data_IF_969229986724
#
_entry.id   IF_969229986724
#
_cell.length_a   1.000
_cell.length_b   1.000
_cell.length_c   1.000
_cell.angle_alpha   90.00
_cell.angle_beta   90.00
_cell.angle_gamma   90.00
#
_symmetry.space_group_name_H-M   'P 1'
#
loop_
_entity.id
_entity.type
_entity.pdbx_description
1 polymer ?
2 polymer ?
3 polymer ?
4 polymer ?
5 non-polymer ?
6 non-polymer ?
7 non-polymer ?
8 non-polymer ?
9 non-polymer ?
10 non-polymer ?
11 non-polymer ?
12 water ?
#
loop_
_entity_poly.entity_id
_entity_poly.type
_entity_poly.pdbx_seq_one_letter_code
_entity_poly.pdbx_strand_id
2 'polydeoxyribonucleotide' '(DC)(DG)(DG)(DC)(DA)(DT)(DA)(DC)(DG)' ?
3 'polydeoxyribonucleotide' '(DC)(DG)(DT)(DA)' ?
4 'polydeoxyribonucleotide' '(DG)(DC)(DC)(DG)' ?
#
# COMPACT_ATOMS: atom_id res chain seq x y z
N UNK A 11 19.17 -20.60 -3.26
CA UNK A 11 19.46 -19.70 -2.14
C UNK A 11 18.37 -18.64 -1.96
N UNK A 12 17.74 -18.24 -3.06
CA UNK A 12 16.72 -17.20 -3.06
C UNK A 12 15.43 -17.77 -3.64
N UNK A 13 14.36 -17.90 -2.85
CA UNK A 13 13.10 -18.42 -3.40
C UNK A 13 12.42 -17.42 -4.32
N UNK A 14 11.53 -17.93 -5.16
CA UNK A 14 10.97 -17.14 -6.26
C UNK A 14 9.86 -16.20 -5.81
N UNK A 15 9.14 -16.50 -4.73
CA UNK A 15 8.03 -15.68 -4.26
C UNK A 15 8.47 -14.82 -3.08
N UNK A 16 8.03 -13.56 -3.05
CA UNK A 16 8.46 -12.69 -1.96
C UNK A 16 7.96 -13.16 -0.59
N UNK A 17 6.86 -13.90 -0.54
CA UNK A 17 6.34 -14.38 0.73
C UNK A 17 7.13 -15.53 1.30
N UNK A 18 8.13 -16.04 0.57
CA UNK A 18 8.98 -17.12 1.03
C UNK A 18 10.28 -16.64 1.66
N UNK A 19 10.48 -15.34 1.79
CA UNK A 19 11.75 -14.86 2.31
C UNK A 19 11.50 -13.60 3.12
N UNK A 20 12.27 -13.37 4.16
CA UNK A 20 12.14 -12.10 4.89
C UNK A 20 12.64 -10.93 4.06
N UNK A 21 11.90 -9.84 4.14
CA UNK A 21 12.30 -8.60 3.46
C UNK A 21 12.21 -7.48 4.49
N UNK A 22 13.33 -6.96 4.99
CA UNK A 22 13.30 -5.91 6.00
C UNK A 22 13.03 -4.56 5.37
N UNK A 23 12.68 -3.59 6.21
CA UNK A 23 12.35 -2.27 5.70
C UNK A 23 13.58 -1.57 5.12
N UNK A 24 14.72 -1.67 5.78
CA UNK A 24 15.97 -1.12 5.29
C UNK A 24 16.91 -2.26 4.95
N UNK A 25 17.78 -2.03 3.97
CA UNK A 25 18.54 -3.15 3.40
C UNK A 25 19.83 -2.61 2.79
N UNK A 26 20.43 -3.40 1.90
CA UNK A 26 21.80 -3.20 1.49
C UNK A 26 21.92 -2.91 0.01
N UNK A 27 20.80 -2.70 -0.67
CA UNK A 27 20.79 -2.46 -2.10
C UNK A 27 19.81 -1.36 -2.48
N UNK A 28 19.76 -0.31 -1.66
CA UNK A 28 18.72 0.72 -1.80
C UNK A 28 18.73 1.37 -3.18
N UNK A 29 19.89 1.81 -3.66
CA UNK A 29 19.93 2.49 -4.95
C UNK A 29 19.53 1.60 -6.11
N UNK A 30 19.95 0.35 -6.08
CA UNK A 30 19.57 -0.55 -7.16
C UNK A 30 18.07 -0.82 -7.15
N UNK A 31 17.49 -1.06 -5.98
CA UNK A 31 16.06 -1.33 -5.92
C UNK A 31 15.25 -0.10 -6.33
N UNK A 32 15.70 1.10 -5.95
CA UNK A 32 14.95 2.28 -6.33
C UNK A 32 14.92 2.46 -7.84
N UNK A 33 16.03 2.17 -8.53
CA UNK A 33 16.05 2.29 -9.98
C UNK A 33 15.10 1.32 -10.64
N UNK A 34 15.09 0.06 -10.20
CA UNK A 34 14.17 -0.91 -10.78
C UNK A 34 12.73 -0.50 -10.52
N UNK A 35 12.46 0.08 -9.36
CA UNK A 35 11.10 0.52 -9.06
C UNK A 35 10.65 1.71 -9.92
N UNK A 36 11.56 2.55 -10.38
CA UNK A 36 11.18 3.57 -11.37
C UNK A 36 10.68 2.90 -12.65
N UNK A 37 11.40 1.88 -13.12
CA UNK A 37 10.96 1.18 -14.31
C UNK A 37 9.64 0.45 -14.08
N UNK A 38 9.44 -0.10 -12.88
CA UNK A 38 8.15 -0.73 -12.58
C UNK A 38 7.03 0.29 -12.65
N UNK A 39 7.22 1.43 -12.00
CA UNK A 39 6.20 2.48 -11.97
C UNK A 39 5.88 2.95 -13.38
N UNK A 40 6.91 3.15 -14.21
CA UNK A 40 6.68 3.60 -15.56
C UNK A 40 5.91 2.55 -16.38
N UNK A 41 6.21 1.27 -16.16
CA UNK A 41 5.44 0.21 -16.82
C UNK A 41 3.97 0.28 -16.43
N UNK A 42 3.68 0.53 -15.16
CA UNK A 42 2.28 0.70 -14.76
C UNK A 42 1.61 1.87 -15.45
N UNK A 43 2.33 2.97 -15.64
CA UNK A 43 1.72 4.12 -16.28
C UNK A 43 1.37 3.84 -17.73
N UNK A 44 2.02 2.85 -18.34
CA UNK A 44 1.70 2.44 -19.70
C UNK A 44 0.77 1.24 -19.75
N UNK A 45 0.29 0.76 -18.61
CA UNK A 45 -0.63 -0.35 -18.60
C UNK A 45 0.01 -1.71 -18.75
N UNK A 46 1.32 -1.82 -18.55
CA UNK A 46 2.01 -3.11 -18.69
C UNK A 46 2.20 -3.69 -17.29
N UNK A 47 1.15 -4.37 -16.82
CA UNK A 47 1.16 -4.91 -15.47
C UNK A 47 2.17 -6.05 -15.32
N UNK A 48 2.38 -6.83 -16.37
CA UNK A 48 3.38 -7.90 -16.28
C UNK A 48 4.79 -7.37 -16.08
N UNK A 49 5.17 -6.35 -16.86
CA UNK A 49 6.49 -5.75 -16.69
C UNK A 49 6.61 -5.06 -15.35
N UNK A 50 5.54 -4.38 -14.89
CA UNK A 50 5.56 -3.80 -13.57
C UNK A 50 5.87 -4.86 -12.52
N UNK A 51 5.21 -6.02 -12.61
CA UNK A 51 5.43 -7.05 -11.60
C UNK A 51 6.85 -7.58 -11.64
N UNK A 52 7.38 -7.83 -12.84
CA UNK A 52 8.76 -8.32 -12.90
C UNK A 52 9.74 -7.32 -12.29
N UNK A 53 9.63 -6.04 -12.65
CA UNK A 53 10.57 -5.07 -12.10
C UNK A 53 10.38 -4.94 -10.59
N UNK A 54 9.13 -4.96 -10.11
CA UNK A 54 8.91 -4.93 -8.67
C UNK A 54 9.51 -6.16 -7.99
N UNK A 55 9.33 -7.34 -8.58
CA UNK A 55 9.87 -8.57 -7.99
C UNK A 55 11.39 -8.54 -7.97
N UNK A 56 12.01 -8.07 -9.06
CA UNK A 56 13.47 -7.98 -9.10
C UNK A 56 13.98 -7.01 -8.04
N UNK A 57 13.31 -5.87 -7.89
CA UNK A 57 13.70 -4.94 -6.84
C UNK A 57 13.59 -5.59 -5.48
N UNK A 58 12.52 -6.35 -5.27
CA UNK A 58 12.29 -6.97 -3.97
C UNK A 58 13.34 -8.02 -3.66
N UNK A 59 13.77 -8.78 -4.65
CA UNK A 59 14.87 -9.74 -4.47
C UNK A 59 16.10 -9.03 -3.90
N UNK A 60 16.43 -7.87 -4.44
CA UNK A 60 17.61 -7.14 -3.93
C UNK A 60 17.41 -6.70 -2.49
N UNK A 61 16.18 -6.34 -2.12
CA UNK A 61 15.89 -5.94 -0.74
C UNK A 61 16.13 -7.08 0.23
N UNK A 62 15.99 -8.32 -0.22
CA UNK A 62 16.09 -9.50 0.60
C UNK A 62 17.51 -10.05 0.69
N UNK A 63 18.45 -9.49 -0.07
CA UNK A 63 19.83 -9.98 -0.05
C UNK A 63 20.54 -9.56 1.24
N UNK A 64 21.50 -10.35 1.69
CA UNK A 64 22.16 -10.05 2.97
C UNK A 64 23.26 -9.03 2.90
N UNK A 65 23.65 -8.58 1.71
CA UNK A 65 24.75 -7.64 1.58
C UNK A 65 24.64 -6.99 0.22
N UNK A 66 25.45 -5.96 -0.05
CA UNK A 66 25.34 -5.24 -1.32
C UNK A 66 25.78 -6.09 -2.52
N UNK A 67 25.06 -5.92 -3.62
CA UNK A 67 25.54 -6.39 -4.91
C UNK A 67 26.63 -5.44 -5.39
N UNK A 68 27.83 -5.99 -5.62
CA UNK A 68 29.02 -5.27 -6.08
C UNK A 68 29.42 -5.63 -7.49
N UNK A 69 29.03 -6.81 -7.96
CA UNK A 69 29.49 -7.35 -9.23
C UNK A 69 28.32 -8.04 -9.91
N UNK A 70 28.33 -7.97 -11.24
CA UNK A 70 27.23 -8.53 -12.03
C UNK A 70 27.08 -10.02 -11.78
N UNK A 71 28.18 -10.72 -11.53
CA UNK A 71 28.14 -12.16 -11.28
C UNK A 71 27.21 -12.52 -10.13
N UNK A 72 27.00 -11.60 -9.18
CA UNK A 72 26.17 -11.88 -8.01
C UNK A 72 24.68 -11.99 -8.36
N UNK A 73 24.29 -11.62 -9.58
CA UNK A 73 22.91 -11.77 -9.99
C UNK A 73 22.62 -13.12 -10.60
N UNK A 74 23.66 -13.87 -10.99
CA UNK A 74 23.44 -15.16 -11.63
C UNK A 74 22.66 -16.07 -10.70
N UNK A 75 21.58 -16.63 -11.22
CA UNK A 75 20.75 -17.51 -10.43
C UNK A 75 19.68 -16.83 -9.60
N UNK A 76 19.73 -15.50 -9.45
CA UNK A 76 18.67 -14.84 -8.67
C UNK A 76 17.37 -14.83 -9.48
N UNK A 77 16.25 -15.13 -8.87
CA UNK A 77 15.00 -15.07 -9.61
C UNK A 77 14.64 -13.65 -10.01
N UNK A 78 14.00 -13.54 -11.16
CA UNK A 78 13.46 -12.29 -11.72
C UNK A 78 14.53 -11.39 -12.31
N UNK A 79 15.75 -11.88 -12.45
CA UNK A 79 16.81 -11.14 -13.11
C UNK A 79 17.11 -11.79 -14.46
N UNK A 80 16.60 -11.18 -15.51
CA UNK A 80 16.95 -11.57 -16.84
C UNK A 80 17.77 -10.48 -17.51
N UNK A 81 17.72 -10.45 -18.85
CA UNK A 81 18.56 -9.54 -19.59
C UNK A 81 18.31 -8.08 -19.21
N UNK A 82 17.05 -7.69 -19.06
CA UNK A 82 16.75 -6.27 -18.90
C UNK A 82 17.10 -5.79 -17.50
N UNK A 83 16.64 -6.50 -16.47
CA UNK A 83 16.95 -6.08 -15.11
C UNK A 83 18.43 -6.20 -14.82
N UNK A 84 19.11 -7.20 -15.41
CA UNK A 84 20.55 -7.32 -15.18
C UNK A 84 21.30 -6.17 -15.81
N UNK A 85 20.85 -5.72 -16.99
CA UNK A 85 21.52 -4.61 -17.66
C UNK A 85 21.36 -3.31 -16.87
N UNK A 86 20.21 -3.12 -16.24
CA UNK A 86 20.01 -1.94 -15.40
C UNK A 86 21.02 -1.95 -14.26
N UNK A 87 21.13 -3.08 -13.57
CA UNK A 87 22.09 -3.18 -12.46
C UNK A 87 23.51 -3.01 -12.97
N UNK A 88 23.83 -3.63 -14.11
CA UNK A 88 25.18 -3.53 -14.65
C UNK A 88 25.55 -2.07 -14.87
N UNK A 89 24.64 -1.28 -15.46
CA UNK A 89 24.94 0.11 -15.74
C UNK A 89 25.11 0.91 -14.46
N UNK A 90 24.28 0.65 -13.44
CA UNK A 90 24.44 1.32 -12.17
C UNK A 90 25.77 0.97 -11.50
N UNK A 91 26.18 -0.31 -11.59
CA UNK A 91 27.46 -0.71 -10.98
C UNK A 91 28.64 -0.06 -11.68
N UNK A 92 28.60 0.05 -13.01
CA UNK A 92 29.77 0.54 -13.74
C UNK A 92 29.81 2.06 -13.81
N UNK A 93 28.66 2.73 -13.91
CA UNK A 93 28.60 4.17 -14.14
C UNK A 93 27.86 4.96 -13.08
N UNK A 94 27.19 4.30 -12.13
CA UNK A 94 26.42 4.99 -11.12
C UNK A 94 25.07 5.50 -11.58
N UNK A 95 24.71 5.26 -12.85
CA UNK A 95 23.50 5.82 -13.46
C UNK A 95 23.12 4.91 -14.62
N UNK A 96 21.81 4.63 -14.77
CA UNK A 96 21.28 3.84 -15.88
C UNK A 96 20.55 4.77 -16.82
N UNK A 97 20.98 4.82 -18.08
CA UNK A 97 20.43 5.79 -19.01
C UNK A 97 18.92 5.64 -19.19
N UNK A 98 18.43 4.41 -19.27
CA UNK A 98 16.99 4.21 -19.41
C UNK A 98 16.25 4.80 -18.22
N UNK A 99 16.73 4.53 -17.01
CA UNK A 99 16.09 5.07 -15.81
C UNK A 99 16.07 6.58 -15.84
N UNK A 100 17.20 7.20 -16.19
CA UNK A 100 17.26 8.66 -16.20
C UNK A 100 16.35 9.25 -17.28
N UNK A 101 16.26 8.60 -18.42
CA UNK A 101 15.34 9.06 -19.47
C UNK A 101 13.90 8.99 -18.98
N UNK A 102 13.53 7.94 -18.27
CA UNK A 102 12.19 7.88 -17.69
C UNK A 102 11.99 9.04 -16.71
N UNK A 103 12.94 9.21 -15.78
CA UNK A 103 12.83 10.22 -14.74
C UNK A 103 12.53 11.61 -15.30
N UNK A 104 13.23 12.00 -16.36
CA UNK A 104 13.09 13.34 -16.91
C UNK A 104 12.12 13.39 -18.09
N UNK A 105 11.30 12.37 -18.26
CA UNK A 105 10.28 12.42 -19.30
C UNK A 105 9.01 13.10 -18.81
N UNK A 106 8.41 13.87 -19.72
CA UNK A 106 7.16 14.57 -19.42
C UNK A 106 6.05 13.58 -19.08
N UNK A 107 5.99 12.48 -19.82
CA UNK A 107 4.97 11.46 -19.57
C UNK A 107 5.09 10.91 -18.15
N UNK A 108 6.29 10.51 -17.74
CA UNK A 108 6.46 9.95 -16.40
C UNK A 108 6.14 10.99 -15.34
N UNK A 109 6.67 12.20 -15.48
CA UNK A 109 6.47 13.20 -14.44
C UNK A 109 5.00 13.57 -14.28
N UNK A 110 4.29 13.72 -15.40
CA UNK A 110 2.88 14.10 -15.32
C UNK A 110 2.02 12.94 -14.82
N UNK A 111 2.28 11.72 -15.29
CA UNK A 111 1.49 10.59 -14.81
C UNK A 111 1.72 10.39 -13.32
N UNK A 112 2.95 10.55 -12.86
CA UNK A 112 3.22 10.47 -11.43
C UNK A 112 2.46 11.54 -10.67
N UNK A 113 2.52 12.79 -11.14
CA UNK A 113 1.83 13.85 -10.43
C UNK A 113 0.32 13.60 -10.38
N UNK A 114 -0.27 13.24 -11.52
CA UNK A 114 -1.73 13.09 -11.54
C UNK A 114 -2.17 11.86 -10.74
N UNK A 115 -1.48 10.73 -10.86
CA UNK A 115 -1.90 9.55 -10.12
C UNK A 115 -1.70 9.71 -8.61
N UNK A 116 -0.85 10.65 -8.17
CA UNK A 116 -0.73 10.91 -6.75
C UNK A 116 -1.97 11.54 -6.17
N UNK A 117 -2.85 12.12 -7.01
CA UNK A 117 -4.06 12.75 -6.51
C UNK A 117 -5.03 11.67 -6.04
N UNK A 118 -5.57 11.84 -4.85
CA UNK A 118 -6.61 10.94 -4.35
C UNK A 118 -7.84 11.07 -5.24
N UNK A 119 -8.30 9.95 -5.81
CA UNK A 119 -9.42 9.93 -6.73
C UNK A 119 -9.01 9.81 -8.19
N UNK A 120 -7.72 9.82 -8.49
CA UNK A 120 -7.18 9.72 -9.84
C UNK A 120 -6.29 8.50 -9.95
N UNK A 121 -6.64 7.59 -10.86
CA UNK A 121 -5.82 6.44 -11.19
C UNK A 121 -5.13 6.59 -12.53
N UNK A 122 -4.44 5.52 -12.94
CA UNK A 122 -3.71 5.56 -14.19
C UNK A 122 -4.64 5.90 -15.36
N UNK A 123 -5.82 5.28 -15.41
CA UNK A 123 -6.70 5.50 -16.56
C UNK A 123 -7.13 6.96 -16.67
N UNK A 124 -7.51 7.58 -15.54
CA UNK A 124 -7.91 8.98 -15.59
C UNK A 124 -6.72 9.87 -15.93
N UNK A 125 -5.58 9.62 -15.27
CA UNK A 125 -4.37 10.40 -15.54
C UNK A 125 -3.99 10.33 -17.00
N UNK A 126 -4.03 9.14 -17.58
CA UNK A 126 -3.68 8.97 -18.98
C UNK A 126 -4.63 9.73 -19.90
N UNK A 127 -5.93 9.73 -19.58
CA UNK A 127 -6.87 10.48 -20.40
C UNK A 127 -6.56 11.98 -20.36
N UNK A 128 -6.31 12.50 -19.16
CA UNK A 128 -5.95 13.90 -19.01
C UNK A 128 -4.65 14.22 -19.74
N UNK A 129 -3.66 13.32 -19.65
CA UNK A 129 -2.41 13.51 -20.37
C UNK A 129 -2.67 13.62 -21.87
N UNK A 130 -3.48 12.69 -22.40
CA UNK A 130 -3.76 12.71 -23.83
C UNK A 130 -4.54 13.96 -24.24
N UNK A 131 -5.31 14.55 -23.33
CA UNK A 131 -6.02 15.80 -23.60
C UNK A 131 -5.11 17.02 -23.52
N UNK A 132 -3.84 16.86 -23.14
CA UNK A 132 -2.90 17.96 -23.09
C UNK A 132 -2.66 18.55 -21.73
N UNK A 133 -3.30 18.01 -20.68
CA UNK A 133 -3.14 18.56 -19.34
C UNK A 133 -1.82 18.09 -18.75
N UNK A 134 -1.17 18.99 -17.99
CA UNK A 134 0.17 18.70 -17.48
C UNK A 134 0.38 19.04 -16.00
N UNK A 135 -0.37 19.99 -15.43
CA UNK A 135 -0.10 20.49 -14.08
C UNK A 135 -1.36 20.46 -13.23
N UNK A 136 -1.18 20.57 -11.91
CA UNK A 136 -2.34 20.63 -11.04
C UNK A 136 -3.20 21.85 -11.34
N UNK A 137 -2.57 22.97 -11.67
CA UNK A 137 -3.35 24.15 -12.00
C UNK A 137 -4.14 23.98 -13.29
N UNK A 138 -3.61 23.21 -14.25
CA UNK A 138 -4.43 22.84 -15.41
C UNK A 138 -5.73 22.17 -14.96
N UNK A 139 -5.66 21.30 -13.97
CA UNK A 139 -6.86 20.59 -13.53
C UNK A 139 -7.81 21.52 -12.79
N UNK A 140 -7.25 22.41 -11.97
CA UNK A 140 -8.09 23.31 -11.20
C UNK A 140 -8.87 24.26 -12.11
N UNK A 141 -8.29 24.65 -13.24
CA UNK A 141 -8.98 25.56 -14.15
C UNK A 141 -10.13 24.89 -14.88
N UNK A 142 -10.30 23.57 -14.75
CA UNK A 142 -11.35 22.83 -15.45
C UNK A 142 -12.09 21.95 -14.47
N UNK A 143 -12.70 22.56 -13.44
CA UNK A 143 -13.29 21.76 -12.35
C UNK A 143 -14.50 20.97 -12.78
N UNK A 144 -15.12 21.31 -13.92
CA UNK A 144 -16.26 20.54 -14.40
C UNK A 144 -15.89 19.10 -14.69
N UNK A 145 -14.61 18.84 -14.99
CA UNK A 145 -14.22 17.49 -15.32
C UNK A 145 -13.76 16.68 -14.11
N UNK A 146 -14.05 17.12 -12.89
CA UNK A 146 -13.58 16.46 -11.68
C UNK A 146 -14.74 15.93 -10.84
N UNK A 147 -14.55 14.73 -10.30
CA UNK A 147 -15.49 14.20 -9.34
C UNK A 147 -15.30 14.90 -8.00
N UNK A 148 -16.28 14.76 -7.12
CA UNK A 148 -16.14 15.35 -5.80
C UNK A 148 -14.92 14.81 -5.09
N UNK A 149 -14.64 13.51 -5.25
CA UNK A 149 -13.48 12.90 -4.64
C UNK A 149 -12.20 13.55 -5.16
N UNK A 150 -12.12 13.71 -6.48
CA UNK A 150 -10.95 14.34 -7.09
C UNK A 150 -10.80 15.78 -6.67
N UNK A 151 -11.91 16.51 -6.52
CA UNK A 151 -11.82 17.89 -6.05
C UNK A 151 -11.20 17.93 -4.66
N UNK A 152 -11.62 17.01 -3.77
CA UNK A 152 -11.02 16.92 -2.45
C UNK A 152 -9.54 16.54 -2.52
N UNK A 153 -9.21 15.56 -3.37
CA UNK A 153 -7.82 15.19 -3.51
C UNK A 153 -6.95 16.33 -4.03
N UNK A 154 -7.48 17.11 -4.95
CA UNK A 154 -6.76 18.25 -5.49
C UNK A 154 -6.59 19.36 -4.45
N UNK A 155 -7.67 19.69 -3.75
CA UNK A 155 -7.58 20.75 -2.75
C UNK A 155 -6.56 20.39 -1.67
N UNK A 156 -6.53 19.13 -1.25
CA UNK A 156 -5.69 18.68 -0.15
C UNK A 156 -4.35 18.13 -0.61
N UNK A 157 -4.03 18.24 -1.90
CA UNK A 157 -2.86 17.55 -2.44
C UNK A 157 -1.57 17.95 -1.73
N UNK A 158 -1.38 19.22 -1.42
CA UNK A 158 -0.13 19.64 -0.79
C UNK A 158 0.06 18.97 0.56
N UNK A 159 -0.95 19.04 1.43
CA UNK A 159 -0.84 18.38 2.73
C UNK A 159 -0.63 16.88 2.57
N UNK A 160 -1.37 16.27 1.65
CA UNK A 160 -1.30 14.83 1.47
C UNK A 160 0.04 14.37 0.89
N UNK A 161 0.81 15.29 0.33
CA UNK A 161 2.12 14.96 -0.19
C UNK A 161 3.20 14.99 0.89
N UNK A 162 2.89 15.46 2.09
CA UNK A 162 3.79 15.56 3.23
C UNK A 162 3.68 14.30 4.06
N UNK A 163 4.76 13.65 4.46
CA UNK A 163 4.62 12.40 5.19
C UNK A 163 4.04 12.57 6.58
N UNK A 164 3.25 11.58 6.96
CA UNK A 164 2.74 11.39 8.30
C UNK A 164 3.84 10.74 9.14
N UNK A 165 4.03 11.21 10.35
CA UNK A 165 5.04 10.68 11.24
C UNK A 165 4.42 9.68 12.21
N UNK A 166 5.23 8.68 12.58
CA UNK A 166 4.72 7.69 13.54
C UNK A 166 4.29 8.39 14.81
N UNK A 167 4.93 9.52 15.13
CA UNK A 167 4.56 10.32 16.29
C UNK A 167 3.16 10.92 16.15
N UNK A 168 2.64 11.07 14.94
CA UNK A 168 1.27 11.54 14.72
C UNK A 168 0.24 10.42 14.83
N UNK A 169 0.65 9.20 14.51
CA UNK A 169 -0.29 8.08 14.39
C UNK A 169 -0.94 7.77 15.73
N UNK A 170 -0.20 7.87 16.82
CA UNK A 170 -0.72 7.46 18.12
C UNK A 170 -1.85 8.39 18.59
N UNK A 171 -1.67 9.71 18.43
CA UNK A 171 -2.73 10.62 18.84
C UNK A 171 -3.98 10.39 18.00
N UNK A 172 -3.80 10.14 16.71
CA UNK A 172 -4.89 9.81 15.81
C UNK A 172 -5.58 8.51 16.23
N UNK A 173 -4.81 7.48 16.56
CA UNK A 173 -5.44 6.25 16.99
C UNK A 173 -6.33 6.49 18.22
N UNK A 174 -5.91 7.38 19.11
CA UNK A 174 -6.73 7.60 20.30
C UNK A 174 -8.06 8.26 19.94
N UNK A 175 -8.06 9.18 18.96
CA UNK A 175 -9.34 9.80 18.59
C UNK A 175 -10.24 8.79 17.89
N UNK A 176 -9.67 7.94 17.05
CA UNK A 176 -10.48 6.88 16.43
C UNK A 176 -11.03 5.93 17.51
N UNK A 177 -10.21 5.55 18.47
CA UNK A 177 -10.67 4.66 19.54
C UNK A 177 -11.81 5.29 20.33
N UNK A 178 -11.75 6.60 20.56
CA UNK A 178 -12.83 7.28 21.28
C UNK A 178 -14.16 7.11 20.54
N UNK A 179 -14.16 7.39 19.24
CA UNK A 179 -15.38 7.30 18.46
C UNK A 179 -15.84 5.85 18.34
N UNK A 180 -14.91 4.91 18.16
CA UNK A 180 -15.24 3.50 18.05
C UNK A 180 -15.86 2.99 19.33
N UNK A 181 -15.35 3.44 20.48
CA UNK A 181 -15.90 2.99 21.77
C UNK A 181 -17.32 3.47 22.00
N UNK A 182 -17.66 4.67 21.54
CA UNK A 182 -19.03 5.13 21.62
C UNK A 182 -19.91 4.41 20.61
N UNK A 183 -19.38 4.14 19.42
CA UNK A 183 -20.18 3.45 18.42
C UNK A 183 -20.50 2.03 18.86
N UNK A 184 -19.55 1.35 19.51
CA UNK A 184 -19.74 -0.03 19.95
C UNK A 184 -18.75 -0.34 21.06
N UNK A 185 -19.16 -0.24 22.32
CA UNK A 185 -18.26 -0.57 23.42
C UNK A 185 -17.67 -1.97 23.27
N UNK A 186 -16.38 -2.06 23.53
CA UNK A 186 -15.65 -3.29 23.36
C UNK A 186 -15.00 -3.46 22.01
N UNK A 187 -15.36 -2.66 21.03
CA UNK A 187 -14.68 -2.75 19.74
C UNK A 187 -13.27 -2.22 19.87
N UNK A 188 -12.37 -2.80 19.08
CA UNK A 188 -10.95 -2.51 19.15
C UNK A 188 -10.48 -1.92 17.84
N UNK A 189 -9.35 -1.21 17.92
CA UNK A 189 -8.68 -0.57 16.79
C UNK A 189 -7.25 -1.06 16.76
N UNK A 190 -6.83 -1.57 15.61
CA UNK A 190 -5.48 -2.10 15.39
C UNK A 190 -4.82 -1.32 14.27
N UNK A 191 -3.62 -0.80 14.53
CA UNK A 191 -2.83 -0.15 13.50
C UNK A 191 -2.32 -1.18 12.51
N UNK A 192 -2.58 -0.97 11.22
CA UNK A 192 -2.09 -1.86 10.17
C UNK A 192 -1.22 -1.10 9.19
N UNK A 193 -1.16 -1.55 7.93
CA UNK A 193 -0.38 -0.88 6.91
C UNK A 193 1.10 -0.76 7.23
N UNK A 194 1.71 0.25 6.62
CA UNK A 194 3.15 0.38 6.68
C UNK A 194 3.67 0.65 8.07
N UNK A 195 2.90 1.36 8.90
CA UNK A 195 3.34 1.60 10.26
C UNK A 195 3.46 0.30 11.04
N UNK A 196 2.53 -0.65 10.83
CA UNK A 196 2.69 -1.94 11.50
C UNK A 196 3.94 -2.69 11.01
N UNK A 197 4.39 -2.45 9.78
CA UNK A 197 5.63 -3.04 9.27
C UNK A 197 6.88 -2.31 9.74
N UNK A 198 6.75 -1.29 10.58
CA UNK A 198 7.89 -0.62 11.16
C UNK A 198 8.26 0.71 10.54
N UNK A 199 7.52 1.16 9.56
CA UNK A 199 7.86 2.45 8.95
C UNK A 199 7.76 3.57 9.97
N UNK A 200 8.67 4.52 9.85
CA UNK A 200 8.63 5.69 10.71
C UNK A 200 7.82 6.83 10.09
N UNK A 201 7.47 6.70 8.81
CA UNK A 201 6.63 7.66 8.11
C UNK A 201 5.64 6.91 7.22
N UNK A 202 4.73 7.66 6.62
CA UNK A 202 3.85 7.06 5.64
C UNK A 202 3.03 8.14 4.99
N UNK A 203 2.32 7.76 3.95
CA UNK A 203 1.46 8.73 3.31
C UNK A 203 0.00 8.55 3.69
N UNK A 204 -0.29 7.60 4.57
CA UNK A 204 -1.60 7.52 5.20
C UNK A 204 -1.43 6.70 6.46
N UNK A 205 -2.54 6.49 7.14
CA UNK A 205 -2.60 5.66 8.33
C UNK A 205 -3.74 4.69 8.11
N UNK A 206 -3.52 3.41 8.42
CA UNK A 206 -4.47 2.35 8.20
C UNK A 206 -4.86 1.70 9.53
N UNK A 207 -6.17 1.58 9.78
CA UNK A 207 -6.69 0.98 11.01
C UNK A 207 -7.69 -0.10 10.68
N UNK A 208 -7.65 -1.18 11.46
CA UNK A 208 -8.57 -2.31 11.36
C UNK A 208 -9.37 -2.39 12.65
N UNK A 209 -10.69 -2.47 12.53
CA UNK A 209 -11.62 -2.44 13.66
C UNK A 209 -12.37 -3.76 13.71
N UNK A 210 -12.52 -4.31 14.91
CA UNK A 210 -13.32 -5.53 15.10
C UNK A 210 -13.96 -5.47 16.48
N UNK A 211 -14.68 -6.53 16.83
CA UNK A 211 -15.27 -6.68 18.16
C UNK A 211 -15.15 -8.15 18.52
N UNK A 212 -14.90 -8.49 19.79
CA UNK A 212 -14.66 -9.90 20.14
C UNK A 212 -15.87 -10.79 20.01
N UNK A 213 -17.09 -10.25 19.95
CA UNK A 213 -18.29 -11.06 19.80
C UNK A 213 -18.71 -11.05 18.34
N UNK A 214 -18.58 -12.20 17.69
CA UNK A 214 -18.93 -12.34 16.28
C UNK A 214 -20.32 -11.79 16.01
N UNK A 215 -20.42 -10.93 14.99
CA UNK A 215 -21.66 -10.33 14.59
C UNK A 215 -21.89 -8.94 15.14
N UNK A 216 -21.26 -8.60 16.26
CA UNK A 216 -21.51 -7.28 16.84
C UNK A 216 -20.97 -6.16 15.96
N UNK A 217 -19.99 -6.47 15.11
CA UNK A 217 -19.39 -5.46 14.22
C UNK A 217 -20.28 -5.10 13.05
N UNK A 218 -21.38 -5.82 12.81
CA UNK A 218 -22.27 -5.47 11.71
C UNK A 218 -22.77 -4.05 11.90
N UNK A 219 -22.70 -3.26 10.83
CA UNK A 219 -23.20 -1.90 10.86
C UNK A 219 -22.32 -0.91 11.57
N UNK A 220 -21.10 -1.29 11.92
CA UNK A 220 -20.28 -0.46 12.78
C UNK A 220 -19.71 0.76 12.05
N UNK A 221 -19.17 0.58 10.85
CA UNK A 221 -18.41 1.68 10.28
C UNK A 221 -19.23 2.94 10.04
N UNK A 222 -20.49 2.88 9.59
CA UNK A 222 -21.26 4.13 9.48
C UNK A 222 -21.39 4.85 10.80
N UNK A 223 -21.52 4.10 11.90
CA UNK A 223 -21.64 4.70 13.22
C UNK A 223 -20.34 5.38 13.66
N UNK A 224 -19.21 4.78 13.30
CA UNK A 224 -17.91 5.39 13.58
C UNK A 224 -17.73 6.66 12.76
N UNK A 225 -18.03 6.58 11.47
CA UNK A 225 -17.83 7.74 10.61
C UNK A 225 -18.71 8.91 11.02
N UNK A 226 -19.96 8.64 11.39
CA UNK A 226 -20.84 9.72 11.79
C UNK A 226 -20.30 10.42 13.01
N UNK A 227 -19.73 9.65 13.95
CA UNK A 227 -19.20 10.24 15.17
C UNK A 227 -17.94 11.06 14.89
N UNK A 228 -17.05 10.55 14.04
CA UNK A 228 -15.86 11.33 13.67
C UNK A 228 -16.26 12.61 12.94
N UNK A 229 -17.26 12.52 12.07
CA UNK A 229 -17.71 13.71 11.37
C UNK A 229 -18.30 14.74 12.33
N UNK A 230 -19.07 14.27 13.32
CA UNK A 230 -19.66 15.17 14.31
C UNK A 230 -18.59 15.84 15.18
N UNK A 231 -17.45 15.20 15.36
CA UNK A 231 -16.32 15.79 16.08
C UNK A 231 -15.58 16.82 15.25
N UNK A 232 -15.90 16.97 13.97
CA UNK A 232 -15.21 17.91 13.10
C UNK A 232 -13.90 17.42 12.56
N UNK A 233 -13.66 16.11 12.58
CA UNK A 233 -12.37 15.56 12.22
C UNK A 233 -12.28 15.11 10.79
N UNK A 234 -13.38 15.02 10.07
CA UNK A 234 -13.41 14.44 8.74
C UNK A 234 -13.51 15.56 7.72
N UNK A 235 -12.42 15.76 6.98
CA UNK A 235 -12.41 16.72 5.89
C UNK A 235 -13.06 16.17 4.63
N UNK A 236 -13.00 14.86 4.43
CA UNK A 236 -13.67 14.21 3.31
C UNK A 236 -13.89 12.74 3.61
N UNK A 237 -15.09 12.25 3.32
CA UNK A 237 -15.36 10.82 3.22
C UNK A 237 -16.54 10.63 2.28
N UNK A 238 -16.66 9.42 1.74
CA UNK A 238 -17.62 9.20 0.68
C UNK A 238 -19.07 9.18 1.16
N UNK A 239 -19.32 9.11 2.47
CA UNK A 239 -20.68 9.08 3.01
C UNK A 239 -20.99 10.31 3.85
N UNK A 240 -20.28 11.41 3.63
CA UNK A 240 -20.43 12.61 4.44
C UNK A 240 -21.83 13.18 4.33
N UNK A 258 -24.79 0.81 3.81
CA UNK A 258 -23.90 -0.03 4.61
C UNK A 258 -22.52 -0.06 3.96
N UNK A 259 -21.48 -0.08 4.78
CA UNK A 259 -20.12 -0.16 4.26
C UNK A 259 -19.18 -0.65 5.36
N UNK A 260 -18.02 -1.15 4.92
CA UNK A 260 -17.00 -1.72 5.80
C UNK A 260 -15.57 -1.24 5.55
N UNK A 261 -15.33 -0.45 4.50
CA UNK A 261 -14.06 0.22 4.29
C UNK A 261 -14.37 1.69 4.02
N UNK A 262 -13.59 2.58 4.60
CA UNK A 262 -13.73 3.99 4.31
C UNK A 262 -12.36 4.60 4.09
N UNK A 263 -12.24 5.34 2.99
CA UNK A 263 -11.00 6.00 2.57
C UNK A 263 -11.23 7.47 2.78
N UNK A 264 -10.67 8.02 3.85
CA UNK A 264 -11.03 9.37 4.29
C UNK A 264 -9.84 10.32 4.24
N UNK A 265 -10.13 11.61 4.44
CA UNK A 265 -9.15 12.64 4.73
C UNK A 265 -9.53 13.21 6.10
N UNK A 266 -8.59 13.19 7.03
CA UNK A 266 -8.81 13.56 8.43
C UNK A 266 -8.02 14.82 8.74
N UNK A 267 -8.55 15.61 9.68
CA UNK A 267 -7.84 16.76 10.25
C UNK A 267 -6.90 16.31 11.38
N UNK A 268 -5.61 16.49 11.19
CA UNK A 268 -4.64 16.13 12.21
C UNK A 268 -4.01 17.38 12.83
N UNK A 269 -3.96 17.50 14.16
CA UNK A 269 -3.41 18.72 14.77
C UNK A 269 -1.95 18.93 14.43
N UNK A 270 -1.57 20.20 14.37
CA UNK A 270 -0.20 20.64 14.16
C UNK A 270 0.00 21.87 15.04
N UNK A 271 1.24 22.22 15.34
CA UNK A 271 1.48 23.42 16.16
C UNK A 271 0.73 24.65 15.63
N UNK A 272 -0.25 25.12 16.39
CA UNK A 272 -1.00 26.31 16.02
C UNK A 272 -1.94 26.17 14.85
N UNK A 273 -2.11 24.95 14.33
CA UNK A 273 -2.93 24.74 13.13
C UNK A 273 -3.27 23.26 12.98
N UNK A 274 -3.23 22.74 11.75
CA UNK A 274 -3.56 21.34 11.49
C UNK A 274 -3.16 21.05 10.05
N UNK A 275 -3.23 19.77 9.69
CA UNK A 275 -2.98 19.36 8.32
C UNK A 275 -3.92 18.22 7.98
N UNK A 276 -4.17 18.07 6.68
CA UNK A 276 -4.96 16.96 6.20
C UNK A 276 -4.09 15.71 6.08
N UNK A 277 -4.67 14.56 6.45
CA UNK A 277 -3.99 13.26 6.39
C UNK A 277 -4.96 12.22 5.85
N UNK A 278 -4.48 11.33 5.02
CA UNK A 278 -5.27 10.19 4.58
C UNK A 278 -5.33 9.12 5.66
N UNK A 279 -6.54 8.63 5.94
CA UNK A 279 -6.77 7.55 6.89
C UNK A 279 -7.72 6.55 6.26
N UNK A 280 -7.37 5.27 6.35
CA UNK A 280 -8.21 4.18 5.92
C UNK A 280 -8.71 3.44 7.14
N UNK A 281 -10.01 3.20 7.19
CA UNK A 281 -10.67 2.46 8.26
C UNK A 281 -11.38 1.26 7.66
N UNK A 282 -11.19 0.11 8.29
CA UNK A 282 -11.76 -1.16 7.83
C UNK A 282 -12.37 -1.87 9.02
N UNK A 283 -13.52 -2.48 8.81
CA UNK A 283 -14.15 -3.32 9.83
C UNK A 283 -14.14 -4.75 9.34
N UNK A 284 -13.82 -5.68 10.24
CA UNK A 284 -13.94 -7.10 9.93
C UNK A 284 -14.54 -7.84 11.11
N UNK A 285 -15.32 -8.90 10.87
CA UNK A 285 -15.73 -9.76 11.97
C UNK A 285 -14.52 -10.47 12.55
N UNK A 286 -14.59 -10.81 13.85
CA UNK A 286 -13.42 -11.38 14.50
C UNK A 286 -13.00 -12.70 13.87
N UNK A 287 -13.93 -13.49 13.34
CA UNK A 287 -13.56 -14.70 12.63
C UNK A 287 -12.64 -14.44 11.45
N UNK A 288 -12.74 -13.27 10.83
CA UNK A 288 -11.94 -12.93 9.67
C UNK A 288 -10.76 -12.04 10.03
N UNK A 289 -10.66 -11.63 11.29
CA UNK A 289 -9.64 -10.66 11.67
C UNK A 289 -8.23 -11.07 11.25
N UNK A 290 -7.78 -12.32 11.42
CA UNK A 290 -6.40 -12.64 10.98
C UNK A 290 -6.19 -12.43 9.50
N UNK A 291 -7.19 -12.75 8.66
CA UNK A 291 -7.07 -12.54 7.23
C UNK A 291 -7.07 -11.06 6.88
N UNK A 292 -7.86 -10.26 7.58
CA UNK A 292 -7.89 -8.84 7.28
C UNK A 292 -6.62 -8.18 7.77
N UNK A 293 -6.15 -8.56 8.94
CA UNK A 293 -4.89 -8.05 9.45
C UNK A 293 -3.75 -8.37 8.48
N UNK A 294 -3.69 -9.60 8.00
CA UNK A 294 -2.65 -9.99 7.06
C UNK A 294 -2.75 -9.15 5.80
N UNK A 295 -3.95 -9.04 5.24
CA UNK A 295 -4.10 -8.32 4.00
C UNK A 295 -3.76 -6.85 4.13
N UNK A 296 -4.28 -6.20 5.15
CA UNK A 296 -4.11 -4.77 5.31
C UNK A 296 -2.74 -4.39 5.84
N UNK A 297 -1.93 -5.34 6.30
CA UNK A 297 -0.59 -5.02 6.74
C UNK A 297 0.39 -4.96 5.57
N UNK A 298 0.06 -5.57 4.43
CA UNK A 298 0.93 -5.38 3.27
C UNK A 298 2.27 -6.13 3.42
N UNK A 299 3.30 -5.66 2.69
CA UNK A 299 3.23 -4.67 1.64
C UNK A 299 2.33 -5.14 0.50
N UNK A 300 2.01 -4.23 -0.42
CA UNK A 300 1.19 -4.58 -1.57
C UNK A 300 1.80 -5.75 -2.35
N UNK A 301 3.10 -5.65 -2.64
CA UNK A 301 3.74 -6.74 -3.37
C UNK A 301 3.72 -8.02 -2.54
N UNK A 302 3.97 -7.93 -1.23
CA UNK A 302 3.94 -9.12 -0.39
C UNK A 302 2.60 -9.83 -0.51
N UNK A 303 1.50 -9.07 -0.47
CA UNK A 303 0.18 -9.69 -0.48
C UNK A 303 -0.15 -10.27 -1.84
N UNK A 304 0.24 -9.59 -2.93
CA UNK A 304 0.03 -10.16 -4.26
C UNK A 304 0.81 -11.46 -4.40
N UNK A 305 2.06 -11.47 -3.92
CA UNK A 305 2.88 -12.68 -4.00
C UNK A 305 2.32 -13.79 -3.12
N UNK A 306 1.78 -13.45 -1.96
CA UNK A 306 1.22 -14.46 -1.07
C UNK A 306 -0.03 -15.09 -1.66
N UNK A 307 -0.90 -14.26 -2.26
CA UNK A 307 -2.09 -14.79 -2.91
C UNK A 307 -1.74 -15.62 -4.15
N UNK A 308 -0.72 -15.19 -4.89
CA UNK A 308 -0.25 -15.95 -6.04
C UNK A 308 0.32 -17.31 -5.59
N UNK A 309 1.12 -17.29 -4.54
CA UNK A 309 1.66 -18.54 -3.99
C UNK A 309 0.55 -19.47 -3.55
N UNK A 310 -0.39 -18.93 -2.76
CA UNK A 310 -1.50 -19.73 -2.27
C UNK A 310 -2.20 -20.45 -3.42
N UNK A 311 -2.57 -19.72 -4.47
CA UNK A 311 -3.36 -20.31 -5.55
C UNK A 311 -2.50 -21.23 -6.42
N UNK A 312 -1.33 -20.76 -6.83
CA UNK A 312 -0.56 -21.48 -7.83
C UNK A 312 0.22 -22.64 -7.22
N UNK A 313 0.72 -22.51 -5.99
CA UNK A 313 1.51 -23.57 -5.37
C UNK A 313 0.70 -24.47 -4.46
N UNK A 314 -0.33 -23.95 -3.79
CA UNK A 314 -1.08 -24.73 -2.84
C UNK A 314 -2.51 -25.00 -3.25
N UNK A 315 -3.00 -24.40 -4.34
CA UNK A 315 -4.36 -24.64 -4.78
C UNK A 315 -5.43 -24.05 -3.88
N UNK A 316 -5.09 -23.04 -3.09
CA UNK A 316 -6.00 -22.44 -2.15
C UNK A 316 -6.15 -20.97 -2.51
N UNK A 317 -7.35 -20.41 -2.28
CA UNK A 317 -7.69 -19.06 -2.73
C UNK A 317 -7.76 -18.15 -1.52
N UNK A 318 -6.90 -17.12 -1.51
CA UNK A 318 -6.70 -16.25 -0.35
C UNK A 318 -7.22 -14.85 -0.64
N UNK A 319 -7.97 -14.30 0.31
CA UNK A 319 -8.32 -12.87 0.27
C UNK A 319 -8.32 -12.34 1.69
N UNK A 320 -8.80 -11.11 1.88
CA UNK A 320 -8.79 -10.52 3.21
C UNK A 320 -9.92 -11.00 4.09
N UNK A 321 -10.76 -11.90 3.58
CA UNK A 321 -11.83 -12.49 4.38
C UNK A 321 -11.58 -13.93 4.78
N UNK A 322 -10.67 -14.65 4.12
CA UNK A 322 -10.53 -16.07 4.36
C UNK A 322 -9.62 -16.75 3.36
N UNK A 323 -9.54 -18.06 3.53
CA UNK A 323 -8.68 -18.93 2.72
C UNK A 323 -9.52 -20.14 2.37
N UNK A 324 -9.78 -20.31 1.08
CA UNK A 324 -10.76 -21.27 0.58
C UNK A 324 -10.08 -22.45 -0.12
N UNK A 325 -10.49 -23.66 0.25
CA UNK A 325 -10.09 -24.86 -0.46
C UNK A 325 -11.17 -25.16 -1.50
N UNK A 326 -10.91 -24.95 -2.79
CA UNK A 326 -11.96 -25.13 -3.81
C UNK A 326 -12.31 -26.58 -4.10
N UNK A 327 -11.49 -27.54 -3.66
CA UNK A 327 -11.81 -28.95 -3.86
C UNK A 327 -12.78 -29.44 -2.78
N UNK A 328 -12.46 -29.18 -1.52
CA UNK A 328 -13.35 -29.53 -0.42
C UNK A 328 -14.46 -28.51 -0.22
N UNK A 329 -14.34 -27.32 -0.81
CA UNK A 329 -15.37 -26.29 -0.67
C UNK A 329 -15.48 -25.87 0.79
N UNK A 330 -14.33 -25.67 1.43
CA UNK A 330 -14.24 -25.35 2.85
C UNK A 330 -13.34 -24.14 3.05
N UNK A 331 -13.66 -23.34 4.07
CA UNK A 331 -12.83 -22.23 4.51
C UNK A 331 -11.99 -22.65 5.71
N UNK A 332 -10.72 -22.28 5.67
CA UNK A 332 -9.83 -22.52 6.78
C UNK A 332 -10.16 -21.53 7.89
N UNK A 333 -10.40 -22.04 9.07
CA UNK A 333 -10.50 -21.15 10.20
C UNK A 333 -9.09 -20.78 10.60
N UNK A 334 -8.89 -19.53 10.95
CA UNK A 334 -7.62 -19.08 11.48
C UNK A 334 -7.89 -18.23 12.69
N UNK A 335 -7.06 -18.42 13.73
CA UNK A 335 -7.11 -17.59 14.92
C UNK A 335 -5.96 -16.60 15.00
N UNK A 336 -5.03 -16.65 14.06
CA UNK A 336 -3.83 -15.80 14.07
C UNK A 336 -3.25 -15.78 12.67
N UNK A 337 -2.42 -14.76 12.43
CA UNK A 337 -1.62 -14.77 11.21
C UNK A 337 -0.71 -15.99 11.18
N UNK A 338 -0.16 -16.39 12.33
CA UNK A 338 0.67 -17.59 12.38
C UNK A 338 -0.08 -18.80 11.80
N UNK A 339 -1.38 -18.93 12.11
CA UNK A 339 -2.18 -20.03 11.56
C UNK A 339 -2.17 -19.99 10.04
N UNK A 340 -2.30 -18.79 9.46
CA UNK A 340 -2.41 -18.68 8.02
C UNK A 340 -1.11 -19.10 7.34
N UNK A 341 0.03 -18.60 7.83
CA UNK A 341 1.31 -19.05 7.29
C UNK A 341 1.46 -20.57 7.40
N UNK A 342 1.09 -21.16 8.54
CA UNK A 342 1.16 -22.61 8.68
C UNK A 342 0.27 -23.33 7.67
N UNK A 343 -0.97 -22.83 7.48
CA UNK A 343 -1.89 -23.43 6.51
C UNK A 343 -1.20 -23.53 5.14
N UNK A 344 -0.51 -22.46 4.76
CA UNK A 344 0.12 -22.32 3.45
C UNK A 344 1.49 -22.96 3.38
N UNK A 345 1.96 -23.60 4.44
CA UNK A 345 3.26 -24.23 4.39
C UNK A 345 4.42 -23.26 4.30
N UNK A 346 4.26 -22.05 4.85
CA UNK A 346 5.28 -21.02 4.80
C UNK A 346 5.81 -20.76 6.20
N UNK A 347 7.10 -20.47 6.31
CA UNK A 347 7.61 -20.02 7.59
C UNK A 347 7.04 -18.64 7.91
N UNK A 348 6.69 -18.45 9.18
CA UNK A 348 6.08 -17.21 9.62
C UNK A 348 7.02 -16.04 9.40
N UNK A 349 6.48 -14.94 8.91
CA UNK A 349 7.22 -13.69 8.82
C UNK A 349 6.48 -12.64 9.64
N UNK A 350 7.13 -12.00 10.59
CA UNK A 350 6.48 -10.89 11.31
C UNK A 350 6.30 -9.72 10.36
N UNK A 351 5.44 -8.75 10.71
CA UNK A 351 5.16 -7.64 9.78
C UNK A 351 6.40 -6.91 9.30
N UNK A 352 7.40 -6.75 10.16
CA UNK A 352 8.56 -5.99 9.75
C UNK A 352 9.44 -6.74 8.74
N UNK A 353 9.14 -8.01 8.44
CA UNK A 353 9.81 -8.75 7.40
C UNK A 353 8.94 -8.98 6.17
N UNK A 354 7.86 -8.21 6.05
CA UNK A 354 6.95 -8.25 4.93
C UNK A 354 7.07 -7.02 4.05
N UNK A 355 8.22 -6.36 4.08
CA UNK A 355 8.48 -5.13 3.31
C UNK A 355 8.98 -5.45 1.91
N UNK A 356 8.28 -6.33 1.23
CA UNK A 356 8.64 -6.70 -0.14
C UNK A 356 8.42 -5.54 -1.06
X LIG E 1 -6.65 -5.83 1.97
X LIG E 1 -6.37 -7.12 1.48
X LIG E 1 -6.86 -4.89 0.79
X LIG E 1 -7.98 -5.33 0.06
X LIG F 1 -7.55 -8.62 18.19
X LIG F 1 -8.39 -9.75 18.09
X LIG F 1 -8.36 -7.38 17.84
X LIG F 1 -9.34 -7.16 18.81
X LIG G 1 3.19 -4.21 -6.61
X LIG G 1 1.88 -3.86 -6.92
X LIG G 1 3.71 -3.15 -5.64
X LIG G 1 3.78 -1.92 -6.30
X LIG H 1 -9.48 -8.87 -0.33
X LIG H 1 -10.77 -9.12 0.18
X LIG I 1 -14.36 -17.71 -2.21
X LIG I 1 -13.01 -17.62 -2.60
X LIG I 1 -15.05 -18.78 -3.05
X LIG I 1 -16.06 -19.38 -2.29
X LIG J 1 24.60 -10.01 -2.31
X LIG J 1 24.49 -10.66 -1.07
X LIG J 1 25.98 -10.20 -2.94
X LIG J 1 26.20 -11.56 -3.18
X LIG K 1 -1.23 1.16 2.14
X LIG K 1 -1.78 2.26 3.03
X LIG K 1 -1.43 -0.17 2.86
X LIG K 1 -1.85 1.36 0.79
X LIG K 1 0.36 1.29 1.95
X LIG K 1 1.41 1.22 3.16
X LIG K 1 0.77 1.70 4.46
X LIG K 1 2.17 -0.07 3.01
X LIG K 1 2.32 2.47 2.67
X LIG K 1 1.90 4.04 2.68
X LIG K 1 3.01 4.89 3.27
X LIG K 1 1.87 4.40 1.09
X LIG K 1 0.50 4.21 3.25
X LIG L 1 -3.90 2.96 3.25
X LIG M 1 -0.59 3.14 4.66
X LIG N 1 -4.55 8.46 -7.05
X LIG O 1 3.42 -6.03 -19.46
X LIG P 1 7.14 -1.99 -7.17
X LIG Q 1 10.27 4.83 6.46
X LIG Q 1 8.97 5.51 6.46
X LIG Q 1 10.24 3.73 5.52
X LIG Q 1 10.72 4.51 7.80
#
# INVERSE_FOLDING_TARGET
GSAAAPLSPAWMPAYACQRPTPLTHHNTGLSEALEILAEAAGFEGSEGRLLTFCRAASVLKALPSPVTTLSQLQGLPHFGEHSSRVVQELLEHGVCEEVERVRRSERYQTMKLFTQIFGVGVKTADRWYREGLRTLDDLREQPQKLTQQQKAGLQHHQDLSTPVLRSDVDALQQVVEEAVGQALPGATVTLTGGFRRGKLQGHDVDFLITHPKEGQEAGLLPRVMCRLQDQGLILYHQHQHSCCESPTRLAQQSHMDAFERSFCIFRLPQPGSWKAVRVDLVVAPVSQFPFALLGWTGSKLFQRELRRFSRKEKGLWLNSHGLFDPEQKTFFQAASEEDIFRHLGLEYLPPEQRNA
EDO C1 O1 C2 O2
EDO C1 O1 C2 O2
EDO C1 O1 C2 O2
EDO C1 O1
EDO C1 O1 C2 O2
EDO C1 O1 C2 O2
DGT PG O1G O2G O3G O3B PB O1B O2B O3A PA O1A O2A O5'
MG MG
MG MG
NA NA
CL CL
DTT S1
EPE S O1S O2S O3S
#
